data_IF_700117516551
#
_entry.id   IF_700117516551
#
_cell.length_a   1.000
_cell.length_b   1.000
_cell.length_c   1.000
_cell.angle_alpha   90.00
_cell.angle_beta   90.00
_cell.angle_gamma   90.00
#
_symmetry.space_group_name_H-M   'P 1'
#
loop_
_entity.id
_entity.type
_entity.pdbx_description
1 polymer ?
#
# COMPACT_ATOMS: atom_id res chain seq x y z
N UNK A 1 -59.75 63.66 -28.68
CA UNK A 1 -60.37 62.07 -28.59
C UNK A 1 -58.34 61.78 -28.06
N UNK A 2 -57.84 61.20 -26.62
CA UNK A 2 -56.69 61.46 -26.62
C UNK A 2 -55.87 60.16 -27.22
N UNK A 3 -54.79 60.05 -27.67
CA UNK A 3 -53.63 59.09 -28.16
C UNK A 3 -53.52 58.66 -26.98
N UNK A 4 -53.65 57.45 -26.59
CA UNK A 4 -52.82 55.91 -25.72
C UNK A 4 -51.58 55.47 -26.22
N UNK A 5 -50.85 56.67 -25.86
CA UNK A 5 -49.39 55.99 -25.85
C UNK A 5 -49.13 54.35 -25.35
N UNK A 6 -48.89 53.62 -25.73
CA UNK A 6 -48.65 52.04 -25.24
C UNK A 6 -47.10 52.18 -25.15
N UNK A 7 -47.15 52.56 -23.48
CA UNK A 7 -45.81 51.97 -22.76
C UNK A 7 -45.53 50.63 -23.45
N UNK A 8 -44.53 50.54 -23.95
CA UNK A 8 -44.36 49.10 -24.11
C UNK A 8 -42.96 48.69 -23.31
N UNK A 9 -43.10 48.15 -21.91
CA UNK A 9 -42.32 47.96 -20.93
C UNK A 9 -41.54 46.77 -21.42
N UNK A 10 -40.11 46.94 -21.74
CA UNK A 10 -39.05 46.19 -22.39
C UNK A 10 -38.92 45.45 -21.59
N UNK A 11 -39.14 44.30 -21.53
CA UNK A 11 -38.83 43.07 -20.14
C UNK A 11 -37.87 42.53 -20.58
N UNK A 12 -36.58 42.39 -20.51
CA UNK A 12 -35.84 42.15 -20.88
C UNK A 12 -35.10 40.62 -20.10
N UNK A 13 -35.76 39.59 -20.62
CA UNK A 13 -35.63 38.60 -20.33
C UNK A 13 -33.76 38.10 -20.31
N UNK A 14 -32.98 38.77 -19.28
CA UNK A 14 -31.67 37.93 -19.14
C UNK A 14 -31.98 36.40 -18.61
N UNK A 15 -31.44 35.76 -20.04
CA UNK A 15 -31.05 34.74 -19.96
C UNK A 15 -30.15 34.40 -19.04
N UNK A 16 -29.81 34.22 -17.99
CA UNK A 16 -28.73 33.72 -17.03
C UNK A 16 -28.92 32.50 -17.84
N UNK A 17 -27.48 32.11 -19.03
CA UNK A 17 -26.75 31.06 -19.21
C UNK A 17 -26.42 30.40 -17.67
N UNK A 18 -27.04 29.95 -16.89
CA UNK A 18 -26.36 28.97 -15.75
C UNK A 18 -25.49 28.37 -16.55
N UNK A 19 -24.06 27.44 -16.22
CA UNK A 19 -23.59 26.51 -16.28
C UNK A 19 -23.91 25.33 -16.07
N UNK A 20 -24.72 24.82 -16.23
CA UNK A 20 -25.22 23.53 -15.63
C UNK A 20 -24.01 22.86 -15.39
N UNK A 21 -24.31 22.45 -13.99
CA UNK A 21 -23.14 21.45 -13.58
C UNK A 21 -22.47 20.37 -14.59
N UNK A 22 -21.43 20.45 -14.70
CA UNK A 22 -21.16 19.35 -16.04
C UNK A 22 -21.43 17.74 -15.03
N UNK A 23 -22.37 16.78 -14.92
CA UNK A 23 -23.22 15.74 -14.60
C UNK A 23 -21.33 14.98 -14.88
N UNK A 24 -21.10 14.76 -13.79
CA UNK A 24 -19.76 13.71 -13.41
C UNK A 24 -20.20 12.48 -13.77
N UNK A 25 -20.06 12.01 -15.43
CA UNK A 25 -20.53 11.46 -16.00
C UNK A 25 -19.73 9.92 -15.40
N UNK A 26 -19.90 9.12 -14.96
CA UNK A 26 -20.18 7.79 -14.05
C UNK A 26 -19.04 7.04 -15.07
N UNK A 27 -17.78 7.21 -14.86
CA UNK A 27 -16.55 6.84 -15.24
C UNK A 27 -16.50 5.48 -14.70
N UNK A 28 -17.91 4.68 -15.22
CA UNK A 28 -17.94 3.29 -14.99
C UNK A 28 -17.03 2.26 -16.53
N UNK A 29 -15.87 2.99 -16.51
CA UNK A 29 -14.76 2.01 -17.43
C UNK A 29 -13.94 1.15 -15.92
N UNK A 30 -14.59 -0.28 -16.00
CA UNK A 30 -13.80 -1.24 -15.70
C UNK A 30 -12.64 -1.60 -16.26
N UNK A 31 -11.22 -0.56 -16.08
CA UNK A 31 -10.37 -0.59 -16.61
C UNK A 31 -9.57 -2.19 -16.42
N UNK A 32 -9.82 -3.17 -17.24
CA UNK A 32 -9.32 -3.94 -16.60
C UNK A 32 -7.86 -4.11 -16.91
N UNK A 33 -7.26 -3.88 -15.84
CA UNK A 33 -5.49 -3.78 -15.59
C UNK A 33 -5.05 -5.02 -15.58
N UNK A 34 -4.42 -5.33 -16.82
CA UNK A 34 -3.49 -6.58 -16.88
C UNK A 34 -2.73 -7.28 -15.30
N UNK A 35 -2.63 -8.10 -15.24
CA UNK A 35 -2.71 -8.57 -13.56
C UNK A 35 -1.20 -8.83 -14.12
N UNK A 36 -0.06 -9.43 -13.55
CA UNK A 36 0.65 -10.58 -13.56
C UNK A 36 1.49 -10.64 -12.07
N UNK A 37 1.92 -11.85 -12.93
CA UNK A 37 2.26 -13.15 -11.78
C UNK A 37 3.40 -12.00 -10.89
N UNK A 38 3.95 -12.23 -9.54
CA UNK A 38 5.10 -11.87 -8.98
C UNK A 38 6.08 -12.70 -8.70
N UNK A 39 6.39 -13.60 -9.87
CA UNK A 39 7.55 -14.72 -9.35
C UNK A 39 7.42 -15.16 -8.08
N UNK A 40 8.51 -15.64 -7.94
CA UNK A 40 9.11 -16.33 -6.24
C UNK A 40 8.78 -15.57 -5.82
N UNK A 41 8.57 -15.40 -4.16
CA UNK A 41 9.46 -13.80 -3.04
C UNK A 41 10.72 -13.89 -3.32
N UNK A 42 11.36 -13.14 -2.91
CA UNK A 42 12.36 -12.34 -2.66
C UNK A 42 12.83 -13.27 -1.05
N UNK A 43 13.97 -13.77 -1.27
CA UNK A 43 14.36 -14.21 -0.04
C UNK A 43 15.08 -13.45 0.88
N UNK A 44 14.73 -13.64 2.18
CA UNK A 44 15.67 -13.08 3.47
C UNK A 44 17.13 -13.62 3.86
N UNK A 45 17.80 -12.93 4.35
CA UNK A 45 19.10 -12.96 4.86
C UNK A 45 18.52 -13.36 6.91
N UNK A 46 18.86 -15.12 6.99
CA UNK A 46 18.63 -15.54 7.94
C UNK A 46 16.95 -15.28 8.78
N UNK A 47 16.44 -15.72 7.36
CA UNK A 47 14.80 -16.38 7.52
C UNK A 47 14.38 -16.93 6.31
N UNK A 48 13.62 -17.63 6.17
CA UNK A 48 12.79 -18.57 5.47
C UNK A 48 11.36 -17.83 4.94
N UNK A 49 10.85 -18.37 3.74
CA UNK A 49 10.07 -17.44 3.16
C UNK A 49 8.79 -19.01 2.90
N UNK A 50 7.37 -18.77 2.90
CA UNK A 50 6.30 -19.67 2.61
C UNK A 50 5.36 -19.44 1.93
N UNK A 51 5.10 -20.06 0.78
CA UNK A 51 4.22 -19.18 -0.14
C UNK A 51 3.42 -20.28 -0.95
N UNK A 52 2.42 -20.05 -1.31
CA UNK A 52 1.37 -20.99 -1.98
C UNK A 52 1.14 -21.09 -3.29
N UNK A 53 1.23 -19.64 -4.02
CA UNK A 53 0.63 -18.89 -5.57
C UNK A 53 1.61 -17.63 -5.21
N UNK A 54 1.63 -17.60 -6.43
CA UNK A 54 2.47 -16.36 -7.10
C UNK A 54 1.34 -15.11 -8.34
N UNK A 55 0.37 -15.78 -8.19
CA UNK A 55 -0.76 -14.53 -8.75
C UNK A 55 -1.08 -13.46 -7.69
N UNK A 56 -1.65 -12.71 -8.57
CA UNK A 56 -1.89 -11.21 -7.21
C UNK A 56 -3.19 -11.32 -6.75
N UNK A 57 -3.12 -10.97 -5.29
CA UNK A 57 -3.94 -11.25 -4.19
C UNK A 57 -2.97 -12.50 -3.26
N UNK A 58 -2.05 -13.23 -3.92
CA UNK A 58 -1.92 -14.25 -3.23
C UNK A 58 -0.50 -13.49 -2.19
N UNK A 59 -0.58 -14.17 -0.81
CA UNK A 59 0.31 -14.03 0.37
C UNK A 59 1.54 -15.11 0.46
N UNK A 60 2.49 -14.73 0.58
CA UNK A 60 3.97 -14.63 1.06
C UNK A 60 4.04 -14.36 2.60
N UNK A 61 4.38 -15.71 3.67
CA UNK A 61 5.14 -15.24 5.10
C UNK A 61 6.58 -15.48 5.18
N UNK A 62 6.64 -14.44 5.88
CA UNK A 62 7.94 -14.56 5.98
C UNK A 62 8.89 -15.32 7.66
N UNK A 63 9.39 -15.80 7.84
CA UNK A 63 9.59 -16.30 9.44
C UNK A 63 11.33 -16.13 9.53
N UNK A 64 11.53 -15.26 10.86
CA UNK A 64 13.25 -15.44 11.07
C UNK A 64 13.61 -16.69 11.51
N UNK A 65 14.84 -17.18 11.48
CA UNK A 65 15.68 -17.97 12.38
C UNK A 65 15.44 -17.90 13.64
N UNK A 66 15.93 -18.73 14.61
CA UNK A 66 15.91 -18.70 16.16
C UNK A 66 17.15 -17.96 16.15
N UNK A 67 16.85 -16.74 17.12
CA UNK A 67 18.61 -15.89 17.18
C UNK A 67 18.33 -14.60 16.90
N UNK A 68 16.94 -14.54 16.03
CA UNK A 68 16.66 -13.04 14.80
C UNK A 68 15.42 -12.83 15.42
N UNK A 69 14.82 -11.47 15.28
CA UNK A 69 14.12 -10.85 15.24
C UNK A 69 13.36 -9.91 14.02
N UNK A 70 12.24 -9.87 13.80
CA UNK A 70 11.66 -9.67 12.73
C UNK A 70 11.68 -7.69 12.68
N UNK A 71 12.21 -7.17 11.73
CA UNK A 71 11.73 -6.27 11.37
C UNK A 71 10.88 -5.81 10.29
N UNK A 72 10.16 -5.14 10.19
CA UNK A 72 9.21 -4.85 9.15
C UNK A 72 7.64 -5.81 9.38
N UNK A 73 7.10 -6.46 8.20
CA UNK A 73 5.73 -6.64 8.13
C UNK A 73 5.98 -8.02 7.73
N UNK A 74 5.72 -8.99 8.36
CA UNK A 74 5.65 -10.46 8.34
C UNK A 74 5.06 -11.39 6.95
N UNK A 75 4.41 -10.83 6.37
CA UNK A 75 3.56 -10.59 5.42
C UNK A 75 3.96 -10.09 4.36
N UNK A 76 3.86 -10.80 3.06
CA UNK A 76 3.81 -9.87 1.74
C UNK A 76 2.62 -10.12 1.01
N UNK A 77 1.94 -9.26 -0.20
CA UNK A 77 0.65 -9.51 -0.76
C UNK A 77 1.42 -9.14 -2.22
N UNK A 78 0.93 -10.33 -3.44
CA UNK A 78 1.16 -10.34 -4.59
C UNK A 78 0.09 -8.88 -5.03
N UNK A 79 0.83 -7.68 -5.62
CA UNK A 79 0.25 -6.79 -6.58
C UNK A 79 -0.12 -6.82 -7.44
N UNK A 80 -1.08 -6.29 -8.52
CA UNK A 80 -1.65 -6.48 -9.83
C UNK A 80 -0.48 -6.12 -10.73
N UNK A 81 0.48 -5.70 -10.75
CA UNK A 81 1.71 -4.81 -11.20
C UNK A 81 2.94 -6.16 -10.84
N UNK A 82 2.79 -6.91 -10.51
CA UNK A 82 3.66 -8.31 -10.43
C UNK A 82 4.61 -7.70 -9.21
N UNK A 83 4.18 -6.86 -8.36
CA UNK A 83 5.42 -6.70 -7.19
C UNK A 83 4.99 -7.56 -5.79
N UNK A 84 5.86 -7.61 -4.91
CA UNK A 84 5.26 -8.34 -3.64
C UNK A 84 5.40 -7.08 -2.84
N UNK A 85 4.34 -6.81 -2.23
CA UNK A 85 4.52 -5.35 -1.38
C UNK A 85 3.40 -5.90 -0.04
N UNK A 86 3.84 -5.21 0.90
CA UNK A 86 5.05 -4.27 1.32
C UNK A 86 6.35 -4.85 0.94
N UNK A 87 7.18 -4.44 0.96
CA UNK A 87 8.83 -4.88 1.02
C UNK A 87 9.20 -6.17 2.59
N UNK A 88 9.88 -6.95 1.91
CA UNK A 88 9.82 -8.21 2.70
C UNK A 88 10.41 -7.70 4.41
N UNK A 89 10.79 -7.93 5.42
CA UNK A 89 11.16 -7.95 6.61
C UNK A 89 12.63 -8.30 6.61
N UNK A 90 13.47 -7.27 7.76
CA UNK A 90 14.76 -8.20 7.84
C UNK A 90 14.80 -8.58 9.04
N UNK A 91 15.71 -9.94 9.11
CA UNK A 91 15.82 -10.60 10.50
C UNK A 91 17.08 -10.10 11.24
N UNK A 92 17.11 -9.79 12.36
CA UNK A 92 17.74 -8.85 13.18
C UNK A 92 18.99 -9.53 14.56
N UNK A 93 19.79 -9.90 14.45
CA UNK A 93 20.04 -10.49 15.60
C UNK A 93 19.64 -9.66 16.95
N UNK A 94 19.18 -10.15 18.09
CA UNK A 94 19.09 -9.21 19.34
C UNK A 94 19.56 -9.85 20.15
N UNK A 95 20.98 -8.86 20.77
CA UNK A 95 21.72 -8.77 21.90
C UNK A 95 21.36 -8.36 22.76
N UNK A 96 21.07 -9.70 23.93
CA UNK A 96 20.98 -8.66 25.63
C UNK A 96 22.15 -8.59 25.74
N UNK A 97 22.60 -6.75 26.31
CA UNK A 97 23.38 -6.66 26.84
C UNK A 97 23.39 -7.61 28.69
N UNK A 98 24.40 -8.38 29.03
CA UNK A 98 24.38 -8.57 30.49
C UNK A 98 24.84 -7.86 31.31
N UNK A 99 24.28 -8.09 32.62
CA UNK A 99 25.56 -7.01 33.98
C UNK A 99 26.74 -7.69 33.97
N UNK A 100 27.31 -9.02 33.31
CA UNK A 100 28.55 -9.25 32.81
C UNK A 100 29.32 -8.50 31.79
N UNK A 101 29.11 -7.37 31.23
CA UNK A 101 29.28 -6.60 29.92
C UNK A 101 29.90 -7.63 28.75
N UNK A 102 28.90 -8.66 28.94
CA UNK A 102 28.90 -9.72 27.96
C UNK A 102 27.69 -9.70 27.22
N UNK A 103 28.24 -9.76 25.69
CA UNK A 103 27.43 -9.35 24.67
C UNK A 103 26.66 -11.04 24.37
N UNK A 104 25.14 -11.29 24.60
CA UNK A 104 24.85 -12.81 24.51
C UNK A 104 23.63 -12.64 23.45
N UNK A 105 23.51 -13.17 22.67
CA UNK A 105 22.68 -13.89 21.90
C UNK A 105 21.01 -14.32 22.15
N UNK A 106 19.73 -13.54 22.62
CA UNK A 106 18.59 -13.71 23.07
C UNK A 106 18.31 -15.30 23.17
N UNK A 107 18.15 -16.01 21.85
CA UNK A 107 17.93 -17.14 21.81
C UNK A 107 18.81 -18.27 21.89
N UNK A 108 20.13 -18.31 21.15
CA UNK A 108 21.02 -19.14 21.03
C UNK A 108 22.20 -19.31 22.40
N UNK A 109 22.09 -18.09 23.25
CA UNK A 109 23.34 -18.24 24.47
C UNK A 109 24.72 -17.70 24.04
N UNK A 110 24.46 -17.73 22.58
CA UNK A 110 26.49 -17.33 22.24
C UNK A 110 26.64 -16.30 22.59
N UNK A 111 27.79 -16.18 23.55
CA UNK A 111 28.40 -15.19 23.65
C UNK A 111 29.39 -14.45 22.77
N UNK A 112 29.19 -13.59 22.11
CA UNK A 112 29.64 -12.82 20.96
C UNK A 112 31.54 -11.77 21.26
N UNK A 113 31.25 -11.04 22.82
CA UNK A 113 32.33 -11.01 23.21
C UNK A 113 32.25 -11.19 24.63
N UNK A 114 33.33 -11.00 25.30
CA UNK A 114 33.62 -11.63 26.87
C UNK A 114 34.83 -10.16 26.77
N UNK A 115 34.98 -9.30 28.09
CA UNK A 115 35.87 -8.68 28.87
C UNK A 115 36.13 -8.66 29.53
#
# INVERSE_FOLDING_TARGET
MPRLLRVVTIVVAVAATVCAPAEAANLRGSASVPKYDCSAPPSIYQGSVKYSNTTPGSTATYSCMKGTNMKGPGTVRCSNQGIWSPQPPECRVTYLASKDNTYKNHDTGYVLYSG
#
